data_IF_724749464117
#
_entry.id   IF_724749464117
#
_cell.length_a   1.000
_cell.length_b   1.000
_cell.length_c   1.000
_cell.angle_alpha   90.00
_cell.angle_beta   90.00
_cell.angle_gamma   90.00
#
_symmetry.space_group_name_H-M   'P 1'
#
loop_
_entity.id
_entity.type
_entity.pdbx_description
1 polymer ?
#
# COMPACT_ATOMS: atom_id res chain seq x y z
N UNK A 1 -4.90 -1.43 -24.99
CA UNK A 1 -3.93 -1.56 -23.97
C UNK A 1 -3.06 -0.25 -23.74
N UNK A 2 -1.84 0.52 -22.85
CA UNK A 2 -1.11 1.41 -23.21
C UNK A 2 -0.02 -0.05 -22.78
N UNK A 3 0.69 -0.78 -23.93
CA UNK A 3 1.37 -1.70 -23.24
C UNK A 3 2.82 -1.58 -22.71
N UNK A 4 2.65 -0.26 -22.00
CA UNK A 4 3.69 0.42 -20.97
C UNK A 4 3.61 0.18 -19.71
N UNK A 5 2.28 -0.13 -19.15
CA UNK A 5 1.66 -0.33 -18.19
C UNK A 5 1.26 -1.27 -17.42
N UNK A 6 1.53 -2.03 -16.00
CA UNK A 6 1.30 -2.92 -15.70
C UNK A 6 0.81 -2.76 -13.94
N UNK A 7 -0.21 -3.62 -13.71
CA UNK A 7 -0.40 -4.02 -12.41
C UNK A 7 0.70 -5.26 -11.69
N UNK A 8 1.10 -4.88 -10.55
CA UNK A 8 1.83 -5.89 -10.07
C UNK A 8 1.65 -6.10 -8.43
N UNK A 9 1.08 -7.45 -7.96
CA UNK A 9 1.19 -7.81 -6.47
C UNK A 9 2.28 -7.80 -5.58
N UNK A 10 2.84 -6.72 -4.52
CA UNK A 10 3.44 -7.03 -3.08
C UNK A 10 3.26 -7.75 -2.51
N UNK A 11 3.90 -8.76 -1.98
CA UNK A 11 3.77 -9.97 -1.56
C UNK A 11 4.88 -9.83 0.18
N UNK A 12 4.15 -10.80 0.83
CA UNK A 12 4.64 -11.02 2.07
C UNK A 12 4.74 -10.01 3.36
N UNK A 13 3.33 -9.36 3.03
CA UNK A 13 2.56 -8.47 3.99
C UNK A 13 2.43 -8.44 5.71
N UNK A 14 2.87 -9.69 5.78
CA UNK A 14 2.57 -10.49 7.20
C UNK A 14 4.26 -11.41 7.92
N UNK A 15 5.25 -10.61 7.33
CA UNK A 15 6.14 -10.92 7.51
C UNK A 15 6.81 -9.57 7.65
N UNK A 16 7.31 -9.64 9.10
CA UNK A 16 7.92 -8.20 9.71
C UNK A 16 9.35 -8.04 9.05
N UNK A 17 9.51 -6.45 8.78
CA UNK A 17 10.58 -6.10 8.82
C UNK A 17 11.95 -6.52 10.17
N UNK A 18 13.38 -6.25 9.43
CA UNK A 18 14.10 -6.67 11.07
C UNK A 18 14.22 -5.24 11.86
N UNK A 19 13.99 -6.08 13.19
CA UNK A 19 14.15 -5.82 14.47
C UNK A 19 12.85 -4.88 14.63
N UNK A 20 11.69 -4.88 13.99
CA UNK A 20 10.28 -4.66 14.08
C UNK A 20 9.13 -5.85 14.65
N UNK A 21 7.77 -5.15 14.98
CA UNK A 21 7.19 -6.01 15.83
C UNK A 21 6.01 -6.93 14.23
N UNK A 22 5.66 -7.97 14.27
CA UNK A 22 4.63 -8.45 13.46
C UNK A 22 3.57 -7.57 12.91
N UNK A 23 3.38 -7.45 12.17
CA UNK A 23 2.12 -6.53 11.06
C UNK A 23 2.24 -5.26 10.61
N UNK A 24 4.07 -4.93 10.70
CA UNK A 24 4.57 -3.29 10.83
C UNK A 24 4.33 -3.20 9.11
N UNK A 25 4.48 -4.15 8.24
CA UNK A 25 4.43 -4.28 6.92
C UNK A 25 2.94 -3.79 6.35
N UNK A 26 1.71 -4.53 7.20
CA UNK A 26 0.61 -4.77 6.84
C UNK A 26 -0.44 -3.26 6.89
N UNK A 27 0.12 -2.66 8.43
CA UNK A 27 -0.14 -1.35 8.84
C UNK A 27 0.48 -0.27 8.21
N UNK A 28 1.63 -0.34 7.01
CA UNK A 28 2.09 0.65 6.71
C UNK A 28 1.36 0.69 5.23
N UNK A 29 1.08 -0.53 4.29
CA UNK A 29 0.05 -1.14 3.45
C UNK A 29 -0.95 0.14 3.41
N UNK A 30 -1.81 -0.45 4.77
CA UNK A 30 -2.96 0.21 4.86
C UNK A 30 -3.40 1.73 5.26
N UNK A 31 -1.54 2.65 5.72
CA UNK A 31 -1.73 3.65 5.41
C UNK A 31 -1.11 4.07 4.48
N UNK A 32 -1.22 3.49 3.42
CA UNK A 32 -0.31 3.96 2.15
C UNK A 32 -2.27 4.56 1.33
N UNK A 33 -1.94 5.81 0.66
CA UNK A 33 -3.11 6.58 -0.40
C UNK A 33 -2.82 5.69 -1.71
N UNK A 34 -4.05 5.53 -2.60
CA UNK A 34 -4.11 5.41 -3.76
C UNK A 34 -3.16 6.27 -4.52
N UNK A 35 -2.31 6.26 -5.29
CA UNK A 35 -1.25 7.30 -6.11
C UNK A 35 -0.60 7.78 -5.52
N UNK A 36 -0.11 7.19 -4.23
CA UNK A 36 1.34 7.13 -3.16
C UNK A 36 2.15 7.01 -4.27
N UNK A 37 3.84 7.65 -4.43
CA UNK A 37 4.88 7.21 -4.84
C UNK A 37 5.17 5.75 -4.21
N UNK A 38 6.07 4.72 -5.13
CA UNK A 38 6.67 3.69 -4.05
C UNK A 38 7.99 3.56 -4.67
N UNK A 39 8.99 2.80 -3.96
CA UNK A 39 10.23 2.82 -4.75
C UNK A 39 10.50 1.17 -4.54
N UNK A 40 11.26 1.01 -5.80
CA UNK A 40 11.26 -0.43 -6.52
C UNK A 40 13.07 -0.50 -5.98
N UNK A 41 13.99 -1.29 -4.85
CA UNK A 41 15.20 -1.74 -4.90
C UNK A 41 15.39 -3.06 -4.66
N UNK A 42 16.19 -3.29 -5.91
CA UNK A 42 16.90 -4.52 -6.35
C UNK A 42 17.64 -5.40 -4.66
N UNK A 43 17.20 -6.70 -4.56
CA UNK A 43 18.32 -7.29 -3.61
C UNK A 43 18.64 -8.41 -4.70
N UNK A 44 19.63 -8.23 -5.11
CA UNK A 44 20.03 -9.54 -5.64
C UNK A 44 21.44 -10.35 -4.89
N UNK A 45 21.33 -9.64 -3.51
CA UNK A 45 22.04 -10.47 -2.60
C UNK A 45 21.00 -11.61 -1.42
N UNK A 46 19.76 -11.11 -1.95
CA UNK A 46 18.72 -11.72 -1.19
C UNK A 46 18.89 -13.19 -1.31
N UNK A 47 18.99 -13.76 0.01
CA UNK A 47 19.45 -15.33 0.57
C UNK A 47 17.96 -16.29 -0.04
N UNK A 48 17.17 -15.97 -0.03
CA UNK A 48 15.89 -16.46 -0.60
C UNK A 48 15.73 -16.56 -2.46
N UNK A 49 15.87 -15.21 -2.88
CA UNK A 49 15.86 -15.07 -4.50
C UNK A 49 16.77 -13.99 -5.08
N UNK A 50 17.65 -14.39 -6.06
CA UNK A 50 18.63 -13.26 -6.53
C UNK A 50 18.08 -11.95 -7.35
N UNK A 51 16.06 -12.60 -7.80
CA UNK A 51 15.66 -11.50 -8.57
C UNK A 51 15.04 -10.67 -7.11
N UNK A 52 14.90 -10.68 -6.12
CA UNK A 52 13.97 -9.94 -5.36
C UNK A 52 13.72 -8.33 -5.56
N UNK A 53 12.72 -8.13 -5.49
CA UNK A 53 12.74 -6.15 -5.28
C UNK A 53 12.02 -6.06 -4.43
N UNK A 54 12.23 -5.51 -3.66
CA UNK A 54 11.28 -4.85 -2.13
C UNK A 54 10.93 -3.83 -2.98
N UNK A 55 9.85 -3.90 -1.83
CA UNK A 55 8.97 -2.14 -2.37
C UNK A 55 8.86 -1.66 -1.18
N UNK A 56 8.92 -0.41 -1.53
CA UNK A 56 9.08 0.77 -0.32
C UNK A 56 7.98 1.80 -0.40
N UNK A 57 7.09 2.13 0.89
CA UNK A 57 6.61 3.75 0.51
C UNK A 57 7.06 4.86 0.88
N UNK A 58 6.56 6.15 0.14
CA UNK A 58 7.18 7.18 0.38
C UNK A 58 7.91 7.27 1.39
N UNK A 59 7.25 6.71 2.82
CA UNK A 59 7.79 7.04 4.10
C UNK A 59 9.01 5.98 4.50
N UNK A 60 9.33 5.50 3.44
CA UNK A 60 10.59 5.05 3.60
C UNK A 60 10.70 3.50 4.00
N UNK A 61 9.33 2.34 4.15
CA UNK A 61 8.74 1.87 5.08
C UNK A 61 8.91 0.87 3.70
N UNK A 62 9.28 -0.38 4.11
CA UNK A 62 9.23 -1.75 3.00
C UNK A 62 7.79 -2.22 3.41
N UNK A 63 6.87 -2.19 2.33
CA UNK A 63 5.63 -2.80 2.11
C UNK A 63 5.69 -4.18 1.86
N UNK A 64 7.05 -4.78 1.27
CA UNK A 64 7.34 -6.41 0.79
C UNK A 64 8.14 -6.59 -0.48
N UNK A 65 7.31 -7.56 -1.11
CA UNK A 65 8.82 -7.74 -2.00
C UNK A 65 7.22 -7.72 -3.64
N UNK A 66 8.20 -7.66 -4.57
CA UNK A 66 7.06 -8.08 -6.02
C UNK A 66 7.01 -9.87 -6.14
N UNK A 67 6.33 -10.47 -6.68
CA UNK A 67 6.27 -11.86 -6.99
C UNK A 67 7.04 -12.37 -7.36
N UNK A 68 7.97 -13.14 -7.26
CA UNK A 68 9.20 -14.03 -7.82
C UNK A 68 8.91 -14.08 -9.52
N UNK A 69 7.85 -14.64 -9.67
CA UNK A 69 7.25 -14.61 -11.52
C UNK A 69 7.39 -13.14 -11.97
N UNK A 70 7.72 -12.33 -11.58
CA UNK A 70 7.44 -10.50 -12.12
C UNK A 70 9.07 -10.16 -11.90
N UNK A 71 9.25 -10.36 -10.58
CA UNK A 71 10.84 -9.79 -10.53
C UNK A 71 11.89 -9.83 -11.29
N UNK A 72 12.22 -10.99 -11.77
CA UNK A 72 12.93 -11.51 -12.98
C UNK A 72 12.97 -10.14 -13.89
N UNK A 73 11.76 -10.46 -15.12
CA UNK A 73 11.26 -8.90 -15.89
C UNK A 73 11.49 -8.15 -15.82
N UNK A 74 10.89 -7.40 -14.85
CA UNK A 74 11.01 -5.99 -14.10
C UNK A 74 12.75 -5.67 -13.36
N UNK A 75 13.22 -6.73 -12.64
CA UNK A 75 14.53 -6.24 -12.21
C UNK A 75 15.54 -6.18 -13.78
N UNK A 76 15.50 -6.90 -15.06
CA UNK A 76 16.12 -6.61 -16.03
C UNK A 76 15.32 -5.29 -16.48
N UNK A 77 14.31 -4.90 -16.46
CA UNK A 77 13.85 -3.48 -16.89
C UNK A 77 14.43 -2.02 -16.18
N UNK A 78 15.10 -2.33 -15.20
CA UNK A 78 15.56 -1.53 -13.98
C UNK A 78 16.87 -1.32 -14.14
N UNK A 79 17.51 -2.81 -14.17
CA UNK A 79 18.62 -2.89 -14.44
C UNK A 79 19.32 -2.37 -16.02
N UNK A 80 18.39 -2.14 -17.33
CA UNK A 80 18.70 -1.88 -18.93
C UNK A 80 18.75 -0.40 -18.69
N UNK A 81 18.26 0.40 -17.47
CA UNK A 81 17.80 2.09 -17.02
C UNK A 81 16.72 2.42 -18.02
N UNK A 82 16.16 1.57 -18.38
CA UNK A 82 14.45 2.12 -18.27
C UNK A 82 13.55 2.75 -17.57
N UNK A 83 13.20 4.08 -18.07
CA UNK A 83 12.74 5.50 -16.83
C UNK A 83 11.59 4.58 -16.66
N UNK A 84 11.16 4.58 -15.22
CA UNK A 84 9.54 3.88 -14.69
C UNK A 84 9.14 4.75 -13.79
N UNK A 85 7.35 4.99 -13.71
CA UNK A 85 6.88 5.41 -12.12
C UNK A 85 6.27 4.18 -12.00
N UNK A 86 6.66 4.20 -10.63
CA UNK A 86 5.29 3.14 -9.75
C UNK A 86 4.56 3.87 -8.74
N UNK A 87 3.14 3.75 -8.50
CA UNK A 87 2.57 4.37 -7.88
C UNK A 87 1.62 3.46 -7.03
N UNK A 88 1.47 2.89 -5.77
CA UNK A 88 0.31 2.47 -4.99
C UNK A 88 -0.66 2.46 -5.69
N UNK A 89 -1.84 1.30 -5.86
CA UNK A 89 -3.18 1.39 -6.10
C UNK A 89 -4.17 0.73 -5.24
N UNK A 90 -4.34 -0.13 -4.37
CA UNK A 90 -4.74 -0.29 -3.54
C UNK A 90 -4.25 -1.18 -2.73
N UNK A 91 -4.83 -1.13 -1.66
CA UNK A 91 -4.60 -2.56 -0.54
C UNK A 91 -5.30 -4.29 -0.76
N UNK A 92 -4.93 -5.24 -0.89
CA UNK A 92 -6.30 -6.14 -0.56
C UNK A 92 -5.39 -7.41 0.93
N UNK A 93 -6.33 -8.06 0.73
CA UNK A 93 -6.71 -9.25 1.73
C UNK A 93 -5.12 -10.13 2.03
N UNK A 94 -4.71 -10.06 1.28
CA UNK A 94 -3.09 -10.70 0.89
C UNK A 94 -2.46 -10.32 0.15
N UNK A 95 -2.47 -9.08 -0.61
CA UNK A 95 -1.33 -8.63 -1.34
C UNK A 95 -1.29 -7.02 -1.42
N UNK A 96 -0.52 -6.01 -1.31
CA UNK A 96 -0.70 -4.74 -2.03
C UNK A 96 -0.81 -4.84 -3.65
N UNK A 97 -1.68 -3.71 -4.11
CA UNK A 97 -1.34 -3.59 -5.72
C UNK A 97 -0.39 -2.55 -5.91
N UNK A 98 0.44 -2.06 -7.15
CA UNK A 98 1.02 -1.33 -7.21
C UNK A 98 1.10 -0.92 -8.60
N UNK A 99 1.21 -0.05 -9.31
CA UNK A 99 1.24 0.18 -10.81
C UNK A 99 1.99 0.67 -10.93
N UNK A 100 3.08 0.28 -12.28
CA UNK A 100 4.39 0.60 -13.01
C UNK A 100 4.10 1.14 -14.44
N UNK A 101 4.63 1.90 -14.76
CA UNK A 101 4.19 2.60 -16.03
C UNK A 101 6.45 2.48 -16.53
N UNK A 102 6.30 2.12 -17.96
CA UNK A 102 7.69 2.61 -18.46
C UNK A 102 7.87 3.04 -19.91
N UNK A 103 8.83 4.05 -19.44
CA UNK A 103 9.41 4.94 -20.77
C UNK A 103 8.32 6.19 -20.71
N UNK A 104 8.26 6.97 -18.95
CA UNK A 104 8.64 7.98 -18.54
C UNK A 104 6.70 8.44 -18.82
N UNK A 105 6.62 9.50 -17.87
CA UNK A 105 5.60 9.94 -17.62
C UNK A 105 4.46 8.96 -16.12
N UNK A 106 3.52 10.12 -15.43
CA UNK A 106 2.83 9.50 -14.50
C UNK A 106 2.33 8.40 -14.97
N UNK A 107 2.47 7.07 -14.20
CA UNK A 107 1.48 6.06 -14.49
C UNK A 107 -0.46 6.10 -13.96
N UNK A 108 -0.88 6.22 -15.05
CA UNK A 108 -2.36 6.29 -15.00
C UNK A 108 -2.93 5.13 -14.09
N UNK A 109 -3.83 5.90 -12.78
CA UNK A 109 -4.42 5.41 -11.64
C UNK A 109 -5.66 5.29 -11.98
N UNK A 110 -6.14 3.59 -12.45
CA UNK A 110 -7.52 3.80 -12.33
C UNK A 110 -8.30 4.12 -11.56
N UNK A 111 -9.41 5.04 -11.72
CA UNK A 111 -10.17 5.60 -10.52
C UNK A 111 -10.74 4.06 -9.72
N UNK A 112 -10.79 4.76 -8.32
CA UNK A 112 -10.86 3.84 -7.38
C UNK A 112 -12.34 3.03 -7.72
N UNK A 113 -12.79 2.53 -7.39
CA UNK A 113 -14.17 1.49 -7.17
C UNK A 113 -14.87 1.86 -6.28
N UNK A 114 -15.94 2.76 -6.73
CA UNK A 114 -16.10 3.63 -5.72
C UNK A 114 -16.91 2.70 -4.17
N UNK A 115 -16.33 2.66 -3.52
CA UNK A 115 -16.54 2.30 -1.99
C UNK A 115 -18.28 2.76 -1.61
N UNK A 116 -19.03 1.22 -1.31
CA UNK A 116 -20.24 1.53 -1.01
C UNK A 116 -20.22 2.40 -0.06
N UNK A 117 -21.20 3.28 0.27
CA UNK A 117 -20.89 4.49 1.66
C UNK A 117 -21.68 3.54 2.83
N UNK A 118 -20.49 4.64 3.54
CA UNK A 118 -20.80 3.18 5.60
C UNK A 118 -22.61 3.13 5.76
N UNK A 119 -22.81 2.26 5.63
CA UNK A 119 -24.11 2.17 5.92
C UNK A 119 -24.42 2.66 7.24
N UNK A 120 -25.79 3.57 7.05
CA UNK A 120 -26.36 4.69 7.53
C UNK A 120 -26.74 4.47 8.45
N UNK A 121 -26.58 3.06 9.70
CA UNK A 121 -26.70 2.43 11.19
C UNK A 121 -26.07 3.74 12.10
N UNK A 122 -24.72 4.46 12.00
CA UNK A 122 -24.70 5.16 13.42
C UNK A 122 -26.23 5.95 13.68
N UNK A 123 -26.93 5.63 15.00
CA UNK A 123 -27.67 6.81 14.90
C UNK A 123 -26.93 8.07 15.80
N UNK A 124 -27.51 9.15 15.03
CA UNK A 124 -27.11 10.19 16.07
C UNK A 124 -26.89 10.18 17.59
N UNK A 125 -25.85 10.39 17.76
CA UNK A 125 -25.04 10.59 19.27
C UNK A 125 -26.12 11.22 20.23
N UNK A 126 -26.71 9.92 20.88
CA UNK A 126 -28.25 10.42 22.02
C UNK A 126 -27.94 12.08 22.73
N UNK A 127 -28.29 12.28 22.31
CA UNK A 127 -28.38 13.31 23.19
C UNK A 127 -28.54 13.03 24.69
N UNK A 128 -27.41 13.13 25.64
CA UNK A 128 -27.22 13.06 26.89
C UNK A 128 -28.74 13.47 27.80
N UNK A 129 -29.30 12.36 28.88
CA UNK A 129 -30.69 12.80 28.82
C UNK A 129 -30.36 14.35 29.96
N UNK A 130 -31.18 15.17 30.20
CA UNK A 130 -31.59 16.70 30.32
C UNK A 130 -31.14 16.47 31.71
N UNK A 131 -31.30 15.51 32.68
CA UNK A 131 -31.31 15.20 34.01
C UNK A 131 -29.74 15.22 34.42
N UNK A 132 -28.38 15.47 33.44
CA UNK A 132 -27.36 15.74 33.94
C UNK A 132 -26.88 16.98 34.27
N UNK A 133 -27.71 18.21 34.77
CA UNK A 133 -27.46 19.33 35.09
C UNK A 133 -28.63 19.42 36.01
N UNK A 134 -28.99 18.52 37.08
CA UNK A 134 -29.66 18.94 38.43
C UNK A 134 -29.63 17.82 39.27
N UNK A 135 -28.39 17.97 40.12
CA UNK A 135 -27.57 18.21 41.28
C UNK A 135 -26.88 18.72 41.90
N UNK A 136 -26.47 20.28 41.25
CA UNK A 136 -25.40 20.93 41.64
C UNK A 136 -26.45 22.49 42.80
N UNK A 137 -26.96 22.01 43.76
CA UNK A 137 -27.69 23.25 44.34
C UNK A 137 -28.35 23.02 45.86
N UNK A 138 -27.67 22.73 46.44
CA UNK A 138 -27.95 22.24 47.81
C UNK A 138 -27.10 21.55 49.09
N UNK A 139 -26.63 22.80 49.92
CA UNK A 139 -26.06 22.91 50.99
C UNK A 139 -24.84 21.73 51.59
#
# INVERSE_FOLDING_TARGET
MDERELSLAVVGLDFPNKGKPKGNRRFEMLACRPGEPVELRLEPKNPADPNAIAVFSIRGIQLGYLTAERAPWIGSKIRNGEPFEVLFQEPSATAAWIRIRFGGGAPTLRPARPMPPPPDDFPPDAEPPDDFNQDQGGW
#
